data_IF_276401369474
#
_entry.id   IF_276401369474
#
_cell.length_a   1.000
_cell.length_b   1.000
_cell.length_c   1.000
_cell.angle_alpha   90.00
_cell.angle_beta   90.00
_cell.angle_gamma   90.00
#
_symmetry.space_group_name_H-M   'P 1'
#
loop_
_entity.id
_entity.type
_entity.pdbx_description
1 polymer ?
#
# COMPACT_ATOMS: atom_id res chain seq x y z
N UNK A 1 9.71 -5.13 0.63
CA UNK A 1 8.92 -4.72 -0.72
C UNK A 1 7.85 -4.63 -0.59
N UNK A 2 7.27 -3.59 -1.66
CA UNK A 2 6.06 -3.87 -1.53
C UNK A 2 5.39 -4.46 -2.34
N UNK A 3 4.21 -5.35 -2.48
CA UNK A 3 3.58 -6.11 -3.67
C UNK A 3 2.55 -4.96 -4.75
N UNK A 4 3.10 -4.54 -5.50
CA UNK A 4 2.54 -3.86 -6.13
C UNK A 4 1.30 -4.15 -6.90
N UNK A 5 1.09 -5.27 -7.49
CA UNK A 5 -0.05 -5.84 -8.03
C UNK A 5 -1.18 -5.99 -6.75
N UNK A 6 -0.74 -6.62 -6.08
CA UNK A 6 -1.85 -6.79 -5.22
C UNK A 6 -2.28 -5.42 -4.93
N UNK A 7 -1.44 -4.31 -4.67
CA UNK A 7 -2.14 -3.01 -4.45
C UNK A 7 -2.89 -2.26 -5.26
N UNK A 8 -2.53 -2.38 -6.18
CA UNK A 8 -3.21 -2.10 -7.58
C UNK A 8 -4.66 -2.56 -7.69
N UNK A 9 -4.54 -4.09 -7.82
CA UNK A 9 -6.12 -4.46 -7.70
C UNK A 9 -6.71 -4.11 -6.26
N UNK A 10 -6.37 -3.78 -5.61
CA UNK A 10 -6.75 -3.44 -4.23
C UNK A 10 -7.50 -1.98 -4.23
N UNK A 11 -6.71 -1.07 -5.08
CA UNK A 11 -7.49 0.35 -5.28
C UNK A 11 -8.12 0.47 -6.51
N UNK A 12 -7.94 -0.64 -7.46
CA UNK A 12 -9.23 -0.78 -8.42
C UNK A 12 -10.59 -1.89 -7.72
N UNK A 13 -10.54 -2.81 -7.03
CA UNK A 13 -11.87 -3.08 -6.63
C UNK A 13 -12.50 -1.76 -5.03
N UNK A 14 -11.73 -0.99 -5.12
CA UNK A 14 -12.17 -0.07 -3.86
C UNK A 14 -13.58 0.69 -4.58
N UNK A 15 -13.10 0.81 -6.07
CA UNK A 15 -14.06 1.52 -6.68
C UNK A 15 -13.61 2.95 -6.95
N UNK A 16 -12.19 3.71 -5.66
CA UNK A 16 -11.84 4.92 -5.52
C UNK A 16 -10.75 5.27 -6.67
N UNK A 17 -11.07 6.72 -7.11
CA UNK A 17 -10.14 7.38 -8.16
C UNK A 17 -8.75 7.20 -7.27
N UNK A 18 -7.85 7.31 -8.13
CA UNK A 18 -6.45 8.11 -7.41
C UNK A 18 -6.64 9.47 -7.12
N UNK A 19 -7.09 9.74 -7.50
CA UNK A 19 -7.07 11.08 -7.11
C UNK A 19 -7.68 11.42 -5.56
N UNK A 20 -8.64 10.64 -5.83
CA UNK A 20 -9.18 10.93 -4.13
C UNK A 20 -8.38 9.89 -3.37
N UNK A 21 -7.76 8.91 -3.62
CA UNK A 21 -6.49 8.34 -2.50
C UNK A 21 -5.32 9.38 -2.26
N UNK A 22 -5.21 9.98 -3.49
CA UNK A 22 -3.93 10.61 -3.11
C UNK A 22 -3.92 11.98 -1.96
N UNK A 23 -5.10 12.36 -2.45
CA UNK A 23 -6.01 13.22 -1.41
C UNK A 23 -6.21 12.90 -0.27
N UNK A 24 -6.51 11.85 -0.01
CA UNK A 24 -6.42 11.53 1.25
C UNK A 24 -4.90 11.14 2.53
N UNK A 25 -3.86 11.08 1.57
CA UNK A 25 -2.81 10.72 1.31
C UNK A 25 -2.23 11.74 1.73
N UNK A 26 -2.84 12.97 1.44
CA UNK A 26 -2.27 14.40 1.49
C UNK A 26 -0.97 14.24 0.40
N UNK A 27 -1.25 13.83 -0.63
CA UNK A 27 0.13 13.83 -1.63
C UNK A 27 -0.91 13.84 -3.10
N UNK A 28 0.21 14.27 -4.14
CA UNK A 28 -0.19 14.54 -5.22
C UNK A 28 -0.54 13.42 -6.17
N UNK A 29 -1.31 13.24 -7.14
CA UNK A 29 -1.41 12.21 -7.63
C UNK A 29 -0.30 11.28 -8.74
N UNK A 30 -0.02 12.08 -9.30
CA UNK A 30 1.47 11.81 -9.36
C UNK A 30 2.71 11.17 -8.73
N UNK A 31 2.75 11.94 -7.22
CA UNK A 31 3.57 11.12 -6.51
C UNK A 31 3.02 9.83 -5.76
N UNK A 32 1.45 10.04 -5.72
CA UNK A 32 0.52 8.13 -5.46
C UNK A 32 1.41 7.00 -6.42
N UNK A 33 1.42 7.67 -7.76
CA UNK A 33 1.62 6.52 -8.70
C UNK A 33 2.82 6.10 -8.53
N UNK A 34 3.48 7.15 -8.86
CA UNK A 34 5.20 6.80 -8.12
C UNK A 34 5.50 5.65 -7.34
N UNK A 35 4.53 6.01 -6.12
CA UNK A 35 4.86 5.07 -4.82
C UNK A 35 4.27 3.94 -4.86
N UNK A 36 3.45 3.79 -6.20
CA UNK A 36 2.07 2.45 -5.85
C UNK A 36 3.26 1.65 -7.03
N UNK A 37 4.06 2.20 -7.75
CA UNK A 37 5.00 1.80 -9.15
C UNK A 37 6.23 1.10 -8.35
N UNK A 38 6.53 1.56 -7.09
CA UNK A 38 7.22 1.75 -6.67
C UNK A 38 9.01 2.47 -6.56
N UNK A 39 8.50 3.08 -7.10
CA UNK A 39 9.46 4.18 -7.73
C UNK A 39 10.06 5.10 -6.29
N UNK A 40 8.93 5.28 -5.60
CA UNK A 40 9.64 6.01 -4.45
C UNK A 40 8.39 5.49 -3.14
N UNK A 41 8.73 5.52 -1.68
CA UNK A 41 8.30 5.20 -1.11
C UNK A 41 7.62 5.52 -0.15
N UNK A 42 6.64 4.69 0.24
CA UNK A 42 5.25 5.05 1.04
C UNK A 42 6.31 5.89 2.31
N UNK A 43 5.37 6.71 2.87
CA UNK A 43 5.39 7.27 4.61
C UNK A 43 4.87 6.32 5.40
N UNK A 44 5.49 6.16 7.01
CA UNK A 44 4.35 5.40 7.21
C UNK A 44 3.39 5.58 7.75
N UNK A 45 2.89 7.25 7.92
CA UNK A 45 1.51 7.66 8.14
C UNK A 45 0.97 7.25 6.89
N UNK A 46 1.56 7.57 5.74
CA UNK A 46 0.47 7.31 4.15
C UNK A 46 0.04 6.01 4.46
N UNK A 47 0.70 4.66 4.58
CA UNK A 47 0.77 3.17 4.82
C UNK A 47 -1.11 3.59 5.58
N UNK A 48 -0.86 3.93 6.97
CA UNK A 48 -1.22 3.98 7.71
C UNK A 48 -2.71 4.60 6.76
N UNK A 49 -2.80 6.28 6.40
CA UNK A 49 -4.11 6.54 5.92
C UNK A 49 -4.27 5.78 5.16
N UNK A 50 -3.77 4.94 3.83
CA UNK A 50 -3.98 4.30 2.83
C UNK A 50 -4.75 3.15 3.38
N UNK A 51 -4.34 2.36 4.53
CA UNK A 51 -5.50 1.15 5.39
C UNK A 51 -6.42 1.74 5.51
N UNK A 52 -7.06 3.25 6.26
CA UNK A 52 -7.90 3.16 6.58
C UNK A 52 -8.83 3.32 4.93
N UNK A 53 -8.50 4.29 4.49
CA UNK A 53 -9.08 4.34 3.22
C UNK A 53 -9.06 3.58 2.44
N UNK A 54 -8.35 2.20 2.20
CA UNK A 54 -9.17 1.10 0.94
C UNK A 54 -9.68 0.06 1.99
N UNK A 55 -9.83 0.41 3.73
CA UNK A 55 -10.55 -0.27 4.40
C UNK A 55 -9.67 -1.51 4.75
N UNK A 56 -8.33 -1.53 4.85
CA UNK A 56 -7.53 -3.17 5.41
C UNK A 56 -7.92 -3.33 6.34
N UNK A 57 -7.50 -4.77 6.74
CA UNK A 57 -6.77 -5.72 7.58
C UNK A 57 -5.91 -5.04 8.13
N UNK A 58 -5.36 -5.28 9.21
CA UNK A 58 -3.40 -5.38 9.76
C UNK A 58 -2.92 -6.29 8.79
N UNK A 59 -3.47 -7.90 9.21
CA UNK A 59 -2.90 -8.86 7.86
C UNK A 59 -2.96 -8.31 6.47
N UNK A 60 -4.24 -7.45 6.16
CA UNK A 60 -3.90 -7.43 4.19
C UNK A 60 -3.08 -6.20 4.11
N UNK A 61 -2.85 -4.97 4.74
CA UNK A 61 -1.96 -4.40 4.85
C UNK A 61 -0.11 -4.37 5.36
N UNK A 62 -0.22 -5.70 5.90
CA UNK A 62 1.21 -6.24 6.20
C UNK A 62 1.51 -7.14 4.29
N UNK A 63 0.27 -7.81 4.28
CA UNK A 63 0.59 -8.84 2.77
C UNK A 63 1.49 -7.93 2.14
N UNK A 64 1.00 -6.90 1.50
CA UNK A 64 1.02 -5.77 0.69
C UNK A 64 2.64 -5.00 1.06
N UNK A 65 2.21 -4.34 2.25
CA UNK A 65 3.42 -3.83 2.24
C UNK A 65 5.19 -4.46 2.93
N UNK A 66 4.61 -5.51 3.97
CA UNK A 66 5.76 -6.11 4.21
C UNK A 66 5.60 -8.15 4.17
N UNK A 67 5.39 -7.91 3.01
CA UNK A 67 5.51 -9.48 2.15
C UNK A 67 7.02 -8.90 1.99
N UNK A 68 7.97 -9.92 2.35
CA UNK A 68 9.15 -10.26 2.26
C UNK A 68 9.10 -12.11 1.31
N UNK A 69 8.93 -11.80 1.48
CA UNK A 69 8.80 -12.92 1.74
C UNK A 69 9.13 -14.09 2.06
N UNK A 70 8.33 -13.70 2.07
CA UNK A 70 8.71 -14.31 2.63
C UNK A 70 9.27 -15.13 2.94
N UNK A 71 9.51 -15.06 2.89
CA UNK A 71 9.97 -15.87 3.64
C UNK A 71 10.37 -16.18 5.10
N UNK A 72 10.21 -15.91 5.03
CA UNK A 72 10.76 -15.42 5.90
C UNK A 72 10.26 -15.74 6.56
N UNK A 73 10.14 -16.10 6.55
CA UNK A 73 9.83 -15.95 7.77
C UNK A 73 9.67 -16.08 8.57
N UNK A 74 9.82 -16.41 7.56
CA UNK A 74 10.61 -16.21 8.45
C UNK A 74 10.51 -16.25 9.40
N UNK A 75 10.56 -16.45 9.79
CA UNK A 75 10.81 -16.03 10.11
C UNK A 75 11.03 -15.96 10.69
N UNK A 76 11.00 -15.58 11.57
CA UNK A 76 10.79 -15.86 11.66
C UNK A 76 10.80 -15.34 12.84
N UNK A 77 10.76 -15.23 12.51
CA UNK A 77 10.62 -14.46 13.33
C UNK A 77 9.73 -14.52 13.77
N UNK A 78 10.32 -14.59 13.28
CA UNK A 78 10.34 -14.80 13.85
C UNK A 78 10.03 -14.58 14.30
#
# INVERSE_FOLDING_TARGET
MIDTKELENDIMKSGLKRKAIARELGITTAGLSKKIRNLSEFRASEIEKLTKTLGWTRERRDQIFFNHNSDLKSTKRS
#
